data_IF_889595576160
#
_entry.id   IF_889595576160
#
_cell.length_a   1.000
_cell.length_b   1.000
_cell.length_c   1.000
_cell.angle_alpha   90.00
_cell.angle_beta   90.00
_cell.angle_gamma   90.00
#
_symmetry.space_group_name_H-M   'P 1'
#
loop_
_entity.id
_entity.type
_entity.pdbx_description
1 polymer ?
#
# COMPACT_ATOMS: atom_id res chain seq x y z
N UNK A 1 -8.55 -19.09 -17.48
CA UNK A 1 -8.22 -17.61 -16.95
C UNK A 1 -9.29 -17.05 -17.34
N UNK A 2 -10.29 -16.49 -16.35
CA UNK A 2 -11.52 -15.97 -16.62
C UNK A 2 -10.72 -14.10 -17.51
N UNK A 3 -11.72 -13.94 -18.46
CA UNK A 3 -11.41 -12.69 -19.16
C UNK A 3 -11.37 -11.36 -18.16
N UNK A 4 -12.39 -11.13 -17.25
CA UNK A 4 -12.41 -10.45 -16.24
C UNK A 4 -10.62 -10.04 -15.47
N UNK A 5 -10.12 -10.98 -15.43
CA UNK A 5 -8.64 -11.38 -14.77
C UNK A 5 -7.55 -10.46 -15.56
N UNK A 6 -7.70 -10.51 -16.87
CA UNK A 6 -6.85 -9.47 -17.85
C UNK A 6 -7.05 -8.12 -18.11
N UNK A 7 -8.16 -7.61 -17.65
CA UNK A 7 -9.01 -6.68 -17.61
C UNK A 7 -8.43 -6.05 -16.21
N UNK A 8 -8.32 -6.52 -15.09
CA UNK A 8 -7.78 -5.81 -14.41
C UNK A 8 -6.43 -6.03 -13.48
N UNK A 9 -5.36 -7.06 -14.01
CA UNK A 9 -4.15 -7.23 -14.52
C UNK A 9 -3.59 -5.82 -15.20
N UNK A 10 -4.49 -5.56 -16.67
CA UNK A 10 -4.26 -4.47 -17.40
C UNK A 10 -4.11 -3.03 -16.48
N UNK A 11 -4.86 -2.70 -15.74
CA UNK A 11 -5.58 -1.87 -14.62
C UNK A 11 -4.61 -1.55 -14.03
N UNK A 12 -4.28 -2.64 -13.27
CA UNK A 12 -3.20 -2.55 -11.94
C UNK A 12 -1.70 -2.05 -12.75
N UNK A 13 -1.38 -2.54 -13.68
CA UNK A 13 0.33 -2.43 -14.49
C UNK A 13 0.33 -0.66 -14.79
N UNK A 14 -1.26 -0.33 -15.09
CA UNK A 14 -1.00 0.94 -15.95
C UNK A 14 -1.04 1.80 -14.20
N UNK A 15 -1.12 1.78 -13.47
CA UNK A 15 -1.59 2.06 -12.28
C UNK A 15 0.08 2.23 -11.68
N UNK A 16 0.49 1.08 -11.42
CA UNK A 16 2.11 0.94 -11.14
C UNK A 16 2.58 1.90 -12.02
N UNK A 17 2.69 1.48 -12.98
CA UNK A 17 3.35 2.54 -14.23
C UNK A 17 3.41 4.25 -13.91
N UNK A 18 1.92 4.68 -13.95
CA UNK A 18 1.45 5.84 -12.95
C UNK A 18 2.31 6.53 -11.95
N UNK A 19 2.28 5.28 -10.91
CA UNK A 19 2.67 5.70 -9.45
C UNK A 19 3.57 6.30 -9.62
N UNK A 20 3.77 7.77 -8.92
CA UNK A 20 5.37 8.42 -8.48
C UNK A 20 5.56 8.36 -6.97
N UNK A 21 6.61 7.85 -7.05
CA UNK A 21 7.25 7.82 -5.98
C UNK A 21 7.50 6.25 -5.25
N UNK A 22 8.34 5.75 -4.87
CA UNK A 22 8.67 4.53 -4.24
C UNK A 22 7.51 3.92 -3.66
N UNK A 23 6.39 4.68 -2.39
CA UNK A 23 6.29 4.84 -1.57
C UNK A 23 4.39 4.23 -2.12
N UNK A 24 4.18 4.86 -3.32
CA UNK A 24 2.82 4.84 -3.62
C UNK A 24 2.95 3.50 -5.34
N UNK A 25 4.40 3.43 -5.48
CA UNK A 25 4.88 2.38 -6.16
C UNK A 25 4.31 0.94 -5.76
N UNK A 26 5.26 0.77 -4.37
CA UNK A 26 5.22 -1.18 -3.77
C UNK A 26 4.05 -1.31 -3.65
N UNK A 27 2.92 -1.03 -3.20
CA UNK A 27 1.62 -2.01 -3.40
C UNK A 27 0.75 -1.85 -4.50
N UNK A 28 1.01 -1.16 -5.45
CA UNK A 28 0.41 -1.35 -6.79
C UNK A 28 1.89 -2.78 -7.76
N UNK A 29 2.31 -2.62 -7.25
CA UNK A 29 3.62 -3.74 -7.95
C UNK A 29 3.19 -5.29 -7.02
N UNK A 30 3.06 -5.05 -5.86
CA UNK A 30 2.86 -6.34 -5.07
C UNK A 30 1.52 -6.93 -5.44
N UNK A 31 0.46 -5.93 -5.81
CA UNK A 31 -0.57 -6.64 -6.18
C UNK A 31 -1.44 -6.88 -7.68
N UNK A 32 -0.11 -6.23 -8.41
CA UNK A 32 -0.22 -6.55 -9.62
C UNK A 32 0.32 -8.07 -9.84
N UNK A 33 1.32 -8.37 -9.37
CA UNK A 33 2.05 -9.67 -9.32
C UNK A 33 1.13 -10.74 -8.18
N UNK A 34 0.19 -10.21 -7.68
CA UNK A 34 -0.66 -11.43 -7.15
C UNK A 34 -1.64 -11.57 -8.10
N UNK A 35 -2.34 -10.67 -9.15
CA UNK A 35 -3.28 -10.74 -9.78
C UNK A 35 -2.54 -11.78 -11.25
N UNK A 36 -1.61 -11.43 -11.15
CA UNK A 36 -1.21 -12.19 -12.32
C UNK A 36 -0.92 -14.14 -11.85
N UNK A 37 -1.48 -14.19 -10.45
CA UNK A 37 -1.39 -15.45 -9.96
C UNK A 37 -0.01 -16.00 -9.18
N UNK A 38 0.89 -15.05 -9.41
CA UNK A 38 2.39 -15.06 -8.36
C UNK A 38 2.18 -15.68 -6.74
N UNK A 39 2.58 -16.40 -6.02
CA UNK A 39 2.52 -16.61 -5.09
C UNK A 39 3.12 -15.82 -3.88
N UNK A 40 2.85 -15.69 -2.70
CA UNK A 40 2.72 -14.83 -1.92
C UNK A 40 4.34 -14.77 -1.85
N UNK A 41 4.84 -15.84 -1.49
CA UNK A 41 6.41 -15.85 -1.14
C UNK A 41 7.69 -15.43 -2.36
N UNK A 42 6.84 -15.92 -4.06
CA UNK A 42 7.79 -14.76 -4.85
C UNK A 42 7.73 -13.58 -4.58
N UNK A 43 6.60 -13.22 -4.67
CA UNK A 43 6.10 -11.51 -4.15
C UNK A 43 6.69 -11.03 -3.50
N UNK A 44 6.53 -11.90 -2.00
CA UNK A 44 7.73 -10.82 -1.39
C UNK A 44 9.09 -11.49 -1.50
N UNK A 45 9.79 -12.22 -2.04
CA UNK A 45 11.14 -12.25 -2.92
C UNK A 45 11.69 -11.07 -3.66
N UNK A 46 10.51 -10.45 -4.71
CA UNK A 46 10.72 -9.91 -5.99
C UNK A 46 10.66 -8.24 -5.23
N UNK A 47 10.33 -8.25 -4.26
CA UNK A 47 9.61 -6.88 -3.46
C UNK A 47 10.23 -6.66 -1.97
N UNK A 48 10.94 -7.26 -1.53
CA UNK A 48 11.33 -7.57 -0.38
C UNK A 48 10.88 -6.84 0.77
N UNK A 49 9.54 -6.93 0.62
CA UNK A 49 8.38 -7.22 1.94
C UNK A 49 8.58 -8.91 2.60
N UNK A 50 7.47 -8.68 3.94
CA UNK A 50 7.49 -9.53 4.28
C UNK A 50 6.33 -10.49 3.53
N UNK A 51 6.56 -11.47 3.27
CA UNK A 51 5.20 -12.46 3.22
C UNK A 51 3.77 -12.15 3.55
N UNK A 52 4.02 -12.11 4.97
CA UNK A 52 2.74 -11.68 5.59
C UNK A 52 1.69 -10.83 5.41
N UNK A 53 2.79 -9.77 4.95
CA UNK A 53 2.09 -8.63 4.90
C UNK A 53 1.63 -8.31 3.63
N UNK A 54 2.18 -9.17 2.35
CA UNK A 54 1.78 -9.48 1.69
C UNK A 54 0.21 -10.11 1.21
N UNK A 55 0.16 -11.82 2.07
CA UNK A 55 -1.15 -11.98 2.22
C UNK A 55 -2.30 -10.87 3.00
N UNK A 56 -2.14 -10.22 3.91
CA UNK A 56 -2.55 -9.63 4.67
C UNK A 56 -3.48 -8.14 3.78
N UNK A 57 -2.91 -7.64 2.77
CA UNK A 57 -3.16 -6.20 2.45
C UNK A 57 -3.43 -7.00 0.84
N UNK A 58 -3.36 -8.23 0.79
CA UNK A 58 -4.70 -8.61 -1.16
C UNK A 58 -5.91 -8.75 -0.25
N UNK A 59 -6.35 -9.42 0.22
CA UNK A 59 -7.85 -9.03 1.56
C UNK A 59 -8.57 -7.54 1.41
N UNK A 60 -7.64 -6.91 1.85
CA UNK A 60 -8.20 -5.19 2.24
C UNK A 60 -8.27 -4.62 0.95
N UNK A 61 -6.95 -4.43 -0.17
CA UNK A 61 -7.15 -4.29 -1.52
C UNK A 61 -8.78 -4.69 -2.10
N UNK A 62 -8.78 -6.28 -2.01
CA UNK A 62 -10.25 -6.75 -2.75
C UNK A 62 -11.36 -6.24 -1.93
N UNK A 63 -11.42 -5.57 -0.88
CA UNK A 63 -12.55 -5.18 0.01
C UNK A 63 -12.42 -3.53 -0.36
N UNK A 64 -11.43 -2.62 -0.52
CA UNK A 64 -11.65 -1.26 -0.62
C UNK A 64 -11.20 -0.74 -2.44
N UNK A 65 -10.71 -1.65 -2.61
CA UNK A 65 -10.37 -1.28 -4.07
C UNK A 65 -9.05 -0.65 -4.28
N UNK A 66 -8.62 0.07 -5.25
CA UNK A 66 -7.91 1.23 -5.83
C UNK A 66 -7.50 2.09 -4.51
N UNK A 67 -8.66 2.68 -4.06
CA UNK A 67 -8.07 3.81 -2.43
C UNK A 67 -7.60 2.94 -1.45
N UNK A 68 -7.98 1.93 -1.34
CA UNK A 68 -7.25 0.77 -0.24
C UNK A 68 -6.20 0.88 -0.26
N UNK A 69 -4.95 1.07 -1.51
CA UNK A 69 -3.70 0.87 -1.53
C UNK A 69 -2.98 2.49 -1.20
N UNK A 70 -3.74 3.20 -1.36
CA UNK A 70 -2.92 4.75 -1.02
C UNK A 70 -2.35 4.58 0.41
N UNK A 71 -1.51 5.42 0.12
CA UNK A 71 -0.63 5.52 1.72
C UNK A 71 -1.65 6.64 2.83
N UNK A 72 -2.49 6.15 3.79
CA UNK A 72 -3.55 6.55 4.21
C UNK A 72 -3.25 7.37 5.35
N UNK A 73 -1.63 7.31 5.26
CA UNK A 73 -1.08 8.38 6.71
C UNK A 73 -1.24 9.54 6.36
N UNK A 74 -1.24 10.01 5.03
CA UNK A 74 -1.89 11.58 4.67
C UNK A 74 -3.21 11.60 4.93
N UNK A 75 -4.14 11.04 5.06
CA UNK A 75 -5.51 10.77 5.49
C UNK A 75 -5.96 10.29 6.81
N UNK A 76 -5.45 9.43 7.50
CA UNK A 76 -5.68 9.17 8.90
C UNK A 76 -5.59 10.84 9.69
N UNK A 77 -5.90 11.11 10.50
CA UNK A 77 -6.00 12.26 11.46
C UNK A 77 -4.44 11.88 12.37
N UNK A 78 -3.93 13.13 12.47
CA UNK A 78 -2.83 12.38 13.45
C UNK A 78 -3.80 12.23 14.63
N UNK A 79 -2.78 11.20 15.17
CA UNK A 79 -3.15 10.82 16.92
C UNK A 79 -2.90 11.72 17.61
N UNK A 80 -4.00 11.95 18.57
CA UNK A 80 -3.12 13.29 19.50
C UNK A 80 -1.95 12.93 19.93
N UNK A 81 -0.71 12.92 19.58
CA UNK A 81 0.50 13.28 20.02
C UNK A 81 0.98 13.06 21.41
N UNK A 82 1.78 12.50 22.09
CA UNK A 82 1.72 12.34 23.55
C UNK A 82 2.03 13.74 24.13
N UNK A 83 2.73 14.74 23.25
CA UNK A 83 2.80 15.95 24.26
C UNK A 83 1.67 16.78 24.25
N UNK A 84 0.82 17.38 25.40
CA UNK A 84 0.05 18.53 26.20
C UNK A 84 0.62 19.71 25.69
N UNK A 85 -0.02 20.66 25.20
CA UNK A 85 0.05 22.48 25.03
C UNK A 85 1.12 22.77 25.62
N UNK A 86 1.48 22.44 27.32
CA UNK A 86 2.75 23.04 27.84
C UNK A 86 4.28 22.21 27.34
N UNK A 87 3.81 21.17 26.85
CA UNK A 87 5.20 20.57 26.68
C UNK A 87 5.85 20.88 25.12
N UNK A 88 4.40 21.41 24.46
CA UNK A 88 4.91 21.33 22.88
C UNK A 88 5.01 22.98 22.91
N UNK A 89 5.17 23.75 24.00
CA UNK A 89 5.46 25.55 24.29
C UNK A 89 7.22 24.98 24.80
N UNK A 90 7.15 24.30 25.63
CA UNK A 90 8.50 24.17 26.20
C UNK A 90 9.43 23.56 24.98
N UNK A 91 9.21 22.91 24.62
CA UNK A 91 10.23 22.47 23.18
C UNK A 91 9.77 23.46 22.35
N UNK A 92 9.11 24.71 22.25
CA UNK A 92 9.67 25.52 21.11
C UNK A 92 10.17 26.63 21.49
N UNK A 93 10.24 27.01 22.51
CA UNK A 93 11.07 27.91 23.18
C UNK A 93 12.50 27.98 24.32
N UNK A 94 13.15 26.15 23.10
CA UNK A 94 14.62 26.32 23.30
C UNK A 94 14.99 26.01 21.88
#
# INVERSE_FOLDING_TARGET
>A
MSPQGIAVSTDLEQQYRTAKGPIARSPWQMIWLLAQGLASALVAAVTGYMANWVRTSAPCDNQHGPTGLGNRRHHHPASAGPLSAAQRTALAGA
#
